data_IF_377938847111
#
_entry.id   IF_377938847111
#
_cell.length_a   1.000
_cell.length_b   1.000
_cell.length_c   1.000
_cell.angle_alpha   90.00
_cell.angle_beta   90.00
_cell.angle_gamma   90.00
#
_symmetry.space_group_name_H-M   'P 1'
#
loop_
_entity.id
_entity.type
_entity.pdbx_description
1 polymer ?
#
# COMPACT_ATOMS: atom_id res chain seq x y z
N UNK A 1 46.99 -37.82 -37.65
CA UNK A 1 48.45 -37.48 -36.83
C UNK A 1 47.15 -35.97 -35.53
N UNK A 2 47.25 -37.10 -34.53
CA UNK A 2 48.38 -36.98 -33.40
C UNK A 2 48.56 -35.57 -32.76
N UNK A 3 48.16 -35.00 -31.53
CA UNK A 3 47.87 -35.73 -30.12
C UNK A 3 47.16 -34.38 -29.15
N UNK A 4 46.44 -35.00 -28.30
CA UNK A 4 46.72 -34.36 -27.05
C UNK A 4 46.64 -33.14 -26.15
N UNK A 5 45.36 -32.88 -25.36
CA UNK A 5 45.23 -31.75 -24.38
C UNK A 5 44.39 -32.31 -23.22
N UNK A 6 44.42 -33.09 -22.15
CA UNK A 6 43.53 -33.22 -21.05
C UNK A 6 43.15 -31.89 -20.42
N UNK A 7 41.83 -31.99 -19.73
CA UNK A 7 42.17 -31.94 -18.10
C UNK A 7 40.53 -31.53 -17.78
N UNK A 8 40.03 -32.56 -17.59
CA UNK A 8 39.76 -32.56 -15.64
C UNK A 8 38.63 -31.62 -15.23
N UNK A 9 37.34 -32.28 -14.95
CA UNK A 9 37.18 -33.17 -13.79
C UNK A 9 35.85 -32.09 -12.63
N UNK A 10 34.57 -32.26 -13.16
CA UNK A 10 33.64 -32.57 -11.72
C UNK A 10 32.45 -33.06 -11.82
N UNK A 11 32.27 -34.25 -11.42
CA UNK A 11 30.84 -35.11 -11.21
C UNK A 11 30.75 -34.86 -9.74
N UNK A 12 30.01 -34.56 -8.89
CA UNK A 12 29.50 -34.45 -7.21
C UNK A 12 28.33 -34.54 -7.47
N UNK A 13 27.57 -35.62 -7.83
CA UNK A 13 26.76 -36.94 -6.47
C UNK A 13 25.97 -36.02 -5.92
N UNK A 14 24.74 -36.77 -6.03
CA UNK A 14 23.19 -36.80 -5.61
C UNK A 14 23.46 -37.07 -4.03
N UNK A 15 22.90 -36.42 -2.76
CA UNK A 15 22.78 -37.28 -1.97
C UNK A 15 21.47 -36.66 -0.60
N UNK A 16 20.48 -37.52 -1.29
CA UNK A 16 19.28 -37.52 -0.59
C UNK A 16 19.60 -38.07 0.87
N UNK A 17 19.61 -37.09 1.94
CA UNK A 17 19.65 -37.79 3.33
C UNK A 17 18.27 -37.64 3.82
N UNK A 18 17.40 -39.15 3.90
CA UNK A 18 16.75 -39.17 4.95
C UNK A 18 15.99 -38.31 6.26
N UNK A 19 14.66 -38.54 6.30
CA UNK A 19 13.82 -38.13 7.11
C UNK A 19 13.48 -39.44 8.16
N UNK A 20 14.11 -39.40 9.34
CA UNK A 20 13.67 -40.67 10.54
C UNK A 20 11.90 -40.51 11.06
N UNK A 21 11.28 -41.54 9.83
CA UNK A 21 9.95 -41.45 10.19
C UNK A 21 9.93 -42.37 12.27
N UNK A 22 9.30 -41.47 12.98
CA UNK A 22 8.58 -42.26 13.95
C UNK A 22 7.10 -42.64 14.22
N UNK A 23 7.29 -43.98 14.01
CA UNK A 23 5.79 -44.30 14.30
C UNK A 23 5.44 -45.14 15.38
N UNK A 24 4.24 -45.14 16.05
CA UNK A 24 3.70 -45.80 17.40
C UNK A 24 4.25 -46.99 17.63
N UNK A 25 3.49 -46.80 19.23
CA UNK A 25 3.17 -47.94 19.92
C UNK A 25 2.45 -47.83 21.46
N UNK A 26 1.40 -47.30 21.82
CA UNK A 26 0.71 -47.83 23.09
C UNK A 26 1.50 -48.24 24.36
N UNK A 27 0.69 -47.03 25.43
CA UNK A 27 0.36 -47.60 25.98
C UNK A 27 -1.03 -47.50 26.71
N UNK A 28 -1.97 -47.40 26.60
CA UNK A 28 -3.31 -47.58 27.16
C UNK A 28 -3.31 -47.83 28.21
N UNK A 29 -3.60 -47.35 29.71
CA UNK A 29 -3.62 -47.82 30.93
C UNK A 29 -5.00 -46.79 31.55
N UNK A 30 -6.06 -47.18 31.43
CA UNK A 30 -7.33 -47.02 31.73
C UNK A 30 -7.27 -47.26 33.85
N UNK A 31 -7.18 -46.31 34.60
CA UNK A 31 -7.19 -46.67 35.81
C UNK A 31 -8.74 -45.52 35.80
N UNK A 32 -9.73 -46.60 36.29
CA UNK A 32 -10.84 -45.90 37.47
C UNK A 32 -10.23 -46.38 38.41
N UNK A 33 -10.56 -45.20 39.54
CA UNK A 33 -10.65 -44.78 40.69
C UNK A 33 -11.51 -43.29 41.03
N UNK A 34 -12.48 -43.57 41.66
CA UNK A 34 -13.09 -43.17 42.71
C UNK A 34 -13.10 -41.43 42.95
N UNK A 35 -13.63 -40.48 42.62
CA UNK A 35 -14.80 -40.06 43.71
C UNK A 35 -14.29 -39.79 45.02
N UNK A 36 -13.76 -38.50 44.98
CA UNK A 36 -14.17 -37.47 46.57
C UNK A 36 -14.60 -36.19 46.29
N UNK A 37 -15.74 -35.99 46.46
CA UNK A 37 -16.45 -34.69 46.69
C UNK A 37 -15.79 -33.84 47.90
N UNK A 38 -15.10 -32.62 47.59
CA UNK A 38 -15.40 -31.89 48.92
C UNK A 38 -15.30 -30.42 48.36
N UNK A 39 -16.29 -29.56 49.01
CA UNK A 39 -16.60 -28.79 48.80
C UNK A 39 -15.80 -27.24 49.00
N UNK A 40 -15.50 -26.51 48.22
CA UNK A 40 -14.90 -25.37 48.44
C UNK A 40 -15.54 -24.29 47.40
N UNK A 41 -16.75 -23.69 47.69
CA UNK A 41 -17.29 -22.82 47.08
C UNK A 41 -15.85 -21.39 47.02
N UNK A 42 -15.65 -21.06 45.88
CA UNK A 42 -15.08 -20.44 45.15
C UNK A 42 -16.27 -19.35 44.38
N UNK A 43 -16.38 -18.20 45.19
CA UNK A 43 -16.91 -17.15 44.63
C UNK A 43 -15.91 -16.69 43.74
N UNK A 44 -16.21 -17.06 42.58
CA UNK A 44 -14.88 -16.38 41.55
C UNK A 44 -16.36 -15.48 40.74
N UNK A 45 -15.95 -14.17 40.96
CA UNK A 45 -16.41 -13.00 40.54
C UNK A 45 -15.81 -13.15 39.19
N UNK A 46 -16.37 -13.48 38.10
CA UNK A 46 -16.21 -13.55 37.08
C UNK A 46 -16.53 -12.15 36.69
N UNK A 47 -15.78 -11.07 37.35
CA UNK A 47 -16.35 -9.50 36.68
C UNK A 47 -15.05 -9.84 35.59
N UNK A 48 -16.45 -10.10 34.09
CA UNK A 48 -14.96 -10.27 33.64
C UNK A 48 -14.95 -8.48 33.14
N UNK A 49 -13.84 -8.29 33.17
CA UNK A 49 -13.21 -7.03 32.41
C UNK A 49 -14.06 -6.80 30.99
N UNK A 50 -14.72 -6.50 31.26
CA UNK A 50 -15.40 -5.93 29.65
C UNK A 50 -14.26 -4.80 29.67
N UNK A 51 -13.37 -5.44 28.56
CA UNK A 51 -12.14 -4.67 28.24
C UNK A 51 -13.03 -3.67 27.29
N UNK A 52 -12.54 -2.32 27.65
CA UNK A 52 -13.28 -1.43 27.18
C UNK A 52 -12.92 -1.39 25.72
N UNK A 53 -14.45 -1.56 25.06
CA UNK A 53 -13.93 -1.91 23.51
C UNK A 53 -14.04 -0.31 22.91
N UNK A 54 -12.59 -0.19 22.55
CA UNK A 54 -12.93 1.05 21.81
C UNK A 54 -13.17 0.98 20.65
N UNK A 55 -14.02 1.98 20.12
CA UNK A 55 -14.80 2.00 18.58
C UNK A 55 -13.93 2.59 17.71
N UNK A 56 -13.53 2.19 16.48
CA UNK A 56 -12.71 2.79 15.27
C UNK A 56 -12.81 4.40 15.38
N UNK A 57 -11.73 5.04 15.68
CA UNK A 57 -11.89 6.31 15.54
C UNK A 57 -11.04 6.76 14.53
N UNK A 58 -10.47 8.42 13.89
CA UNK A 58 -10.32 8.24 12.84
C UNK A 58 -9.13 9.70 13.48
N UNK A 59 -8.02 9.72 12.82
CA UNK A 59 -7.69 11.05 13.44
C UNK A 59 -7.34 11.82 12.34
N UNK A 60 -7.18 13.10 12.24
CA UNK A 60 -6.91 13.50 11.14
C UNK A 60 -4.85 13.84 10.93
N UNK A 61 -4.88 13.47 9.47
CA UNK A 61 -3.51 13.45 9.26
C UNK A 61 -3.09 14.21 7.80
N UNK A 62 -3.90 15.64 7.50
CA UNK A 62 -3.93 16.50 6.60
C UNK A 62 -2.33 16.99 6.27
N UNK A 63 -2.11 17.29 7.56
CA UNK A 63 -0.62 18.36 7.27
C UNK A 63 0.40 17.30 7.28
N UNK A 64 0.55 15.82 7.47
CA UNK A 64 1.71 14.79 7.36
C UNK A 64 1.33 14.20 6.17
N UNK A 65 0.26 14.04 5.45
CA UNK A 65 0.08 13.42 4.25
C UNK A 65 0.15 14.65 3.52
N UNK A 66 0.11 16.15 3.53
CA UNK A 66 -0.02 17.13 2.56
C UNK A 66 1.67 17.05 2.20
N UNK A 67 2.19 17.20 2.96
CA UNK A 67 4.07 17.62 2.10
C UNK A 67 4.25 16.32 1.23
N UNK A 68 4.18 15.04 1.67
CA UNK A 68 4.42 13.56 1.25
C UNK A 68 3.38 14.19 -0.44
N UNK A 69 2.22 14.58 -0.25
CA UNK A 69 1.60 14.06 -1.54
C UNK A 69 2.30 14.91 -2.74
N UNK A 70 2.74 16.65 -1.94
CA UNK A 70 3.21 17.86 -3.00
C UNK A 70 4.58 17.46 -3.05
N UNK A 71 5.29 16.42 -2.80
CA UNK A 71 6.44 16.24 -3.13
C UNK A 71 6.21 15.15 -4.21
N UNK A 72 5.34 14.46 -3.89
CA UNK A 72 5.12 13.50 -5.08
C UNK A 72 4.44 13.93 -6.45
N UNK A 73 3.59 15.08 -6.14
CA UNK A 73 2.96 16.11 -7.24
C UNK A 73 4.10 17.25 -7.98
N UNK A 74 5.00 17.72 -7.06
CA UNK A 74 6.35 18.65 -7.79
C UNK A 74 7.61 17.47 -8.11
N UNK A 75 8.47 17.46 -7.13
CA UNK A 75 9.38 17.47 -7.52
C UNK A 75 9.62 16.29 -8.70
N UNK A 76 8.63 15.30 -8.66
CA UNK A 76 8.83 14.32 -9.52
C UNK A 76 8.38 14.08 -10.54
N UNK A 77 7.90 15.60 -11.15
CA UNK A 77 6.80 15.87 -12.17
C UNK A 77 7.28 17.33 -12.75
N UNK A 78 8.51 18.01 -12.11
CA UNK A 78 8.91 18.86 -13.05
C UNK A 78 7.60 20.36 -13.18
N UNK A 79 6.65 20.60 -11.85
CA UNK A 79 5.76 21.58 -11.38
C UNK A 79 4.85 20.99 -12.70
N UNK A 80 4.06 19.81 -13.34
CA UNK A 80 2.98 19.86 -14.21
C UNK A 80 1.74 20.13 -13.04
N UNK A 81 1.69 19.67 -11.68
CA UNK A 81 0.75 19.42 -11.09
C UNK A 81 1.10 20.92 -10.00
N UNK A 82 -0.05 21.79 -9.92
CA UNK A 82 0.17 22.52 -8.86
C UNK A 82 0.01 22.18 -7.51
N UNK A 83 0.55 22.51 -6.77
CA UNK A 83 0.56 21.51 -4.88
C UNK A 83 -0.62 21.71 -4.51
N UNK A 84 -1.11 21.16 -3.65
CA UNK A 84 -2.05 21.11 -3.15
C UNK A 84 -2.35 21.66 -1.41
N UNK A 85 -3.07 22.65 -1.06
CA UNK A 85 -3.32 22.86 0.11
C UNK A 85 -4.27 22.25 1.20
N UNK A 86 -4.23 22.35 2.59
CA UNK A 86 -5.58 22.13 3.03
C UNK A 86 -6.93 22.24 2.74
N UNK A 87 -7.73 21.29 2.94
CA UNK A 87 -9.00 21.75 2.74
C UNK A 87 -9.86 21.58 4.41
N UNK A 88 -10.45 22.17 4.47
CA UNK A 88 -11.42 22.06 6.03
C UNK A 88 -12.85 20.95 5.46
N UNK A 89 -13.44 20.58 6.82
CA UNK A 89 -14.19 19.66 7.07
C UNK A 89 -15.23 20.54 6.65
N UNK A 90 -15.71 21.59 5.83
CA UNK A 90 -16.67 22.33 6.01
C UNK A 90 -16.73 22.08 4.25
N UNK A 91 -15.51 22.54 3.86
CA UNK A 91 -15.29 21.91 2.41
C UNK A 91 -15.19 20.52 1.75
N UNK A 92 -15.15 20.20 2.74
CA UNK A 92 -14.98 18.47 1.97
C UNK A 92 -16.64 17.98 2.22
N UNK A 93 -17.02 18.30 2.94
CA UNK A 93 -18.72 18.14 3.38
C UNK A 93 -19.60 18.70 2.24
N UNK A 94 -19.18 19.78 1.86
CA UNK A 94 -19.70 20.46 0.55
C UNK A 94 -19.47 19.94 -0.79
N UNK A 95 -18.18 19.93 -1.27
CA UNK A 95 -18.09 19.43 -2.21
C UNK A 95 -18.43 17.62 -2.58
N UNK A 96 -18.53 17.00 -1.78
CA UNK A 96 -19.11 15.33 -1.27
C UNK A 96 -20.68 15.46 -1.45
N UNK A 97 -21.19 16.64 -1.80
CA UNK A 97 -22.52 17.02 -1.86
C UNK A 97 -23.27 17.37 -3.25
N UNK A 98 -21.78 17.93 -4.22
CA UNK A 98 -21.95 18.31 -5.24
C UNK A 98 -21.19 17.54 -6.31
N UNK A 99 -20.64 16.37 -6.15
CA UNK A 99 -20.48 15.74 -6.67
C UNK A 99 -21.29 15.15 -8.00
N UNK A 100 -20.68 14.38 -8.88
CA UNK A 100 -21.77 13.27 -9.90
C UNK A 100 -22.87 12.67 -9.17
N UNK A 101 -22.27 11.68 -8.19
CA UNK A 101 -23.08 10.90 -7.07
C UNK A 101 -22.72 11.31 -5.74
N UNK A 102 -23.75 12.46 -4.99
CA UNK A 102 -23.14 12.76 -3.86
C UNK A 102 -23.39 11.74 -2.88
N UNK A 103 -22.62 12.19 -1.78
CA UNK A 103 -22.39 11.22 -0.61
C UNK A 103 -23.36 11.72 0.71
N UNK A 104 -23.83 11.33 1.24
CA UNK A 104 -24.27 11.89 2.36
C UNK A 104 -24.69 10.54 3.88
N UNK A 105 -24.17 9.46 2.73
CA UNK A 105 -23.46 8.56 4.30
C UNK A 105 -22.58 8.23 4.48
N UNK A 106 -21.56 8.47 5.36
CA UNK A 106 -22.16 9.48 6.49
C UNK A 106 -22.52 10.77 6.98
N UNK A 107 -23.94 11.15 7.68
CA UNK A 107 -24.33 12.28 7.62
C UNK A 107 -23.10 13.09 8.24
N UNK A 108 -23.24 14.80 7.35
CA UNK A 108 -22.24 15.55 7.02
C UNK A 108 -20.79 15.05 6.83
N UNK A 109 -20.89 14.22 6.24
CA UNK A 109 -19.24 13.65 5.56
C UNK A 109 -18.23 14.11 5.73
N UNK A 110 -17.08 13.96 6.72
CA UNK A 110 -16.12 14.22 6.73
C UNK A 110 -14.69 13.22 6.60
N UNK A 111 -13.26 13.31 6.34
CA UNK A 111 -12.25 12.51 5.85
C UNK A 111 -12.55 11.13 7.03
N UNK A 112 -12.41 12.42 8.13
CA UNK A 112 -12.45 11.22 9.32
C UNK A 112 -13.60 10.32 9.35
N UNK A 113 -15.09 10.56 9.09
CA UNK A 113 -16.37 9.57 9.16
C UNK A 113 -16.33 8.50 7.97
N UNK A 114 -15.44 9.18 7.13
CA UNK A 114 -15.23 8.02 5.70
C UNK A 114 -14.59 7.03 5.99
N UNK A 115 -13.14 7.84 6.99
CA UNK A 115 -12.49 7.06 6.72
C UNK A 115 -12.67 5.74 8.08
N UNK A 116 -13.32 5.91 8.96
CA UNK A 116 -14.05 5.05 10.28
C UNK A 116 -15.39 4.03 9.23
N UNK A 117 -16.38 4.61 8.23
CA UNK A 117 -17.06 3.59 7.34
C UNK A 117 -16.19 2.86 6.14
N UNK A 118 -14.65 3.14 6.04
CA UNK A 118 -14.22 2.48 5.21
C UNK A 118 -13.20 1.37 6.05
N UNK A 119 -12.90 1.37 7.32
CA UNK A 119 -12.40 0.70 7.87
C UNK A 119 -13.92 -0.43 8.49
N UNK A 120 -14.80 -0.14 8.80
CA UNK A 120 -16.13 -1.07 9.32
C UNK A 120 -16.30 -0.31 10.88
N UNK A 121 -17.72 -0.51 11.08
CA UNK A 121 -17.88 0.10 12.56
C UNK A 121 -17.87 -0.73 13.33
N UNK A 122 -17.42 -2.06 13.48
CA UNK A 122 -17.00 -2.64 14.19
C UNK A 122 -15.31 -2.68 14.45
N UNK A 123 -15.27 -2.94 16.04
CA UNK A 123 -13.72 -3.04 16.37
C UNK A 123 -13.19 -3.67 16.03
N UNK A 124 -12.75 -4.67 15.12
CA UNK A 124 -12.55 -5.17 14.19
C UNK A 124 -12.13 -5.11 12.93
N UNK A 125 -12.73 -4.17 12.45
CA UNK A 125 -12.42 -3.04 10.94
C UNK A 125 -12.38 -4.27 9.83
N UNK A 126 -13.33 -5.50 9.80
CA UNK A 126 -12.78 -6.34 9.00
C UNK A 126 -12.83 -5.62 7.50
N UNK A 127 -13.83 -4.76 7.23
CA UNK A 127 -13.87 -4.61 5.68
C UNK A 127 -12.72 -3.57 5.50
N UNK A 128 -12.04 -3.13 6.31
CA UNK A 128 -11.07 -2.27 6.36
C UNK A 128 -10.06 -2.61 4.91
N UNK A 129 -9.79 -3.94 5.04
CA UNK A 129 -9.04 -4.74 4.08
C UNK A 129 -9.22 -4.67 2.80
N UNK A 130 -10.41 -4.64 2.61
CA UNK A 130 -11.04 -4.44 1.10
C UNK A 130 -11.85 -3.12 0.61
N UNK A 131 -11.16 -2.15 1.65
CA UNK A 131 -11.59 -0.58 1.20
C UNK A 131 -10.65 -0.13 0.03
N UNK A 132 -11.49 0.81 -0.61
CA UNK A 132 -11.54 1.29 -1.96
C UNK A 132 -12.41 2.44 -2.35
N UNK A 133 -12.04 3.02 -3.55
CA UNK A 133 -12.61 4.46 -3.59
C UNK A 133 -13.80 4.03 -4.63
N UNK A 134 -15.12 2.95 -4.56
CA UNK A 134 -16.04 2.46 -4.66
C UNK A 134 -17.48 3.74 -4.69
N UNK A 135 -17.09 3.66 -3.18
CA UNK A 135 -18.48 4.12 -2.69
C UNK A 135 -17.90 5.70 -2.47
N UNK A 136 -16.65 6.03 -2.27
CA UNK A 136 -15.70 7.29 -1.46
C UNK A 136 -14.65 7.48 -2.36
N UNK A 137 -15.23 8.29 -3.46
CA UNK A 137 -13.78 8.75 -4.12
C UNK A 137 -12.70 9.96 -3.36
N UNK A 138 -11.44 8.95 -3.45
CA UNK A 138 -10.34 9.96 -2.66
C UNK A 138 -9.38 8.81 -2.90
N UNK A 139 -8.23 8.89 -2.40
CA UNK A 139 -7.08 7.93 -1.71
C UNK A 139 -7.45 6.77 -0.88
N UNK A 140 -7.50 6.07 -1.03
CA UNK A 140 -7.79 4.84 0.10
C UNK A 140 -6.60 3.80 0.07
N UNK A 141 -5.96 3.67 1.32
CA UNK A 141 -5.06 3.09 1.84
C UNK A 141 -5.45 1.92 3.11
N UNK A 142 -5.20 1.20 3.28
CA UNK A 142 -6.01 -0.08 3.96
C UNK A 142 -4.48 -0.39 4.60
N UNK A 143 -4.25 -0.40 6.07
CA UNK A 143 -3.01 -0.98 6.74
C UNK A 143 -3.15 -1.69 7.98
N UNK A 144 -2.46 -2.62 7.93
CA UNK A 144 -2.74 -3.47 9.17
C UNK A 144 -2.75 -3.42 10.86
N UNK A 145 -3.76 -3.44 11.05
CA UNK A 145 -4.04 -3.54 13.09
C UNK A 145 -2.89 -3.36 13.57
N UNK A 146 -2.37 -2.28 14.77
CA UNK A 146 -0.92 -2.25 15.26
C UNK A 146 -0.09 -1.12 14.44
N UNK A 147 0.04 -0.92 13.66
CA UNK A 147 0.36 -0.01 12.60
C UNK A 147 0.28 1.34 12.86
N UNK A 148 1.35 2.32 13.40
CA UNK A 148 1.11 3.53 13.34
C UNK A 148 1.16 4.25 11.68
N UNK A 149 -0.09 4.78 11.71
CA UNK A 149 0.07 5.21 10.22
C UNK A 149 0.81 6.65 9.79
N UNK A 150 1.66 6.41 9.08
CA UNK A 150 3.11 6.91 8.59
C UNK A 150 2.55 7.42 6.95
N UNK A 151 2.02 8.59 6.62
CA UNK A 151 1.54 9.31 5.35
C UNK A 151 3.06 8.92 4.40
N UNK A 152 4.35 9.30 5.12
CA UNK A 152 5.08 9.04 4.01
C UNK A 152 5.48 7.88 3.67
N UNK A 153 5.46 6.60 4.37
CA UNK A 153 5.33 5.40 4.03
C UNK A 153 4.42 4.77 3.32
N UNK A 154 2.99 4.29 3.73
CA UNK A 154 2.07 4.26 3.68
C UNK A 154 1.55 5.27 1.72
N UNK A 155 1.83 6.24 1.60
CA UNK A 155 1.27 7.36 0.51
C UNK A 155 2.57 6.33 -0.87
N UNK A 156 3.88 6.59 -0.12
CA UNK A 156 5.01 6.28 -1.08
C UNK A 156 5.14 4.85 -1.87
N UNK A 157 4.50 3.96 -0.77
CA UNK A 157 4.56 2.29 -0.84
C UNK A 157 3.50 2.22 -1.66
N UNK A 158 1.89 2.77 -1.41
CA UNK A 158 1.05 2.86 -2.64
C UNK A 158 1.37 3.47 -4.21
N UNK A 159 2.00 4.51 -3.99
CA UNK A 159 2.32 5.07 -5.24
C UNK A 159 3.22 4.27 -6.02
N UNK A 160 4.44 4.02 -5.75
CA UNK A 160 4.97 3.09 -6.31
C UNK A 160 4.14 1.23 -6.82
N UNK A 161 4.03 0.84 -6.13
CA UNK A 161 3.14 -0.29 -6.50
C UNK A 161 2.05 -0.18 -7.68
N UNK A 162 1.39 0.88 -7.64
CA UNK A 162 0.39 1.75 -8.27
C UNK A 162 1.18 2.02 -9.98
N UNK A 163 1.99 2.57 -9.63
CA UNK A 163 3.07 3.04 -11.20
C UNK A 163 3.34 1.61 -11.53
N UNK A 164 3.97 0.77 -10.76
CA UNK A 164 4.39 -0.69 -11.19
C UNK A 164 2.98 -1.49 -12.00
N UNK A 165 2.17 -1.39 -11.21
CA UNK A 165 0.94 -1.86 -11.68
C UNK A 165 0.22 -1.43 -13.21
N UNK A 166 0.45 -0.31 -12.97
CA UNK A 166 0.08 0.95 -14.58
C UNK A 166 1.27 0.22 -15.87
N UNK A 167 1.96 0.87 -15.17
CA UNK A 167 3.53 0.26 -16.46
C UNK A 167 3.28 -1.35 -16.20
N UNK A 168 3.27 -2.45 -15.83
CA UNK A 168 2.72 -4.05 -16.28
C UNK A 168 1.27 -4.25 -16.83
N UNK A 169 0.61 -3.42 -16.72
CA UNK A 169 -0.79 -3.43 -17.73
C UNK A 169 -0.30 -2.55 -19.02
N UNK A 170 0.30 -1.50 -19.52
CA UNK A 170 1.24 -1.12 -20.57
C UNK A 170 0.05 0.11 -20.24
N UNK A 171 -0.49 0.81 -19.60
CA UNK A 171 -1.76 1.44 -19.43
C UNK A 171 -1.84 2.63 -20.64
N UNK A 172 -2.38 3.21 -21.25
CA UNK A 172 -2.29 4.37 -22.20
C UNK A 172 -3.10 5.60 -21.75
N UNK A 173 -2.41 6.25 -21.01
CA UNK A 173 -2.99 7.82 -21.31
C UNK A 173 -4.24 8.60 -21.96
N UNK A 174 -3.91 8.03 -23.43
CA UNK A 174 -4.63 9.07 -24.29
C UNK A 174 -6.19 8.16 -24.21
N UNK A 175 -6.36 7.37 -24.09
CA UNK A 175 -7.57 6.58 -24.13
C UNK A 175 -8.22 6.68 -22.98
N UNK A 176 -7.69 5.81 -21.84
CA UNK A 176 -7.88 5.68 -20.35
C UNK A 176 -8.62 6.63 -19.78
N UNK A 177 -10.54 6.09 -19.33
CA UNK A 177 -10.75 6.33 -18.49
C UNK A 177 -11.19 5.87 -17.29
N UNK A 178 -11.00 7.07 -15.73
CA UNK A 178 -11.03 6.43 -14.60
C UNK A 178 -12.58 5.28 -14.35
N UNK A 179 -12.11 4.03 -13.80
CA UNK A 179 -13.34 3.24 -13.67
C UNK A 179 -12.43 2.61 -12.50
N UNK A 180 -13.44 2.47 -11.14
CA UNK A 180 -12.87 1.68 -10.25
C UNK A 180 -12.96 0.46 -9.84
N UNK A 181 -14.13 -0.32 -11.24
CA UNK A 181 -14.27 -1.18 -11.47
C UNK A 181 -13.63 -2.03 -12.36
N UNK A 182 -12.76 -1.48 -13.36
CA UNK A 182 -12.33 -2.03 -14.41
C UNK A 182 -10.88 -1.24 -14.42
N UNK A 183 -10.21 -2.57 -14.83
CA UNK A 183 -8.38 -1.86 -14.75
C UNK A 183 -7.89 -1.30 -15.76
N UNK A 184 -7.29 -0.37 -15.17
CA UNK A 184 -6.13 -0.54 -14.40
C UNK A 184 -6.51 -0.28 -12.55
N UNK A 185 -7.51 0.58 -12.46
CA UNK A 185 -8.24 1.04 -11.45
C UNK A 185 -9.24 0.54 -10.49
N UNK A 186 -9.20 -1.20 -11.31
CA UNK A 186 -9.79 -1.63 -9.99
C UNK A 186 -8.76 -3.02 -8.97
N UNK A 187 -7.35 -1.97 -9.04
CA UNK A 187 -6.38 -2.57 -8.45
C UNK A 187 -6.18 -0.75 -7.68
N UNK A 188 -6.32 -1.10 -6.47
CA UNK A 188 -6.38 -0.05 -5.58
C UNK A 188 -5.19 1.20 -5.32
N UNK A 189 -3.88 0.70 -5.53
CA UNK A 189 -2.21 1.59 -5.75
C UNK A 189 -2.69 2.20 -6.93
N UNK A 190 -3.13 1.31 -8.24
CA UNK A 190 -3.19 2.05 -9.25
C UNK A 190 -4.52 3.61 -9.05
N UNK A 191 -5.23 3.22 -8.42
CA UNK A 191 -6.99 4.37 -8.19
C UNK A 191 -5.62 4.99 -7.46
N UNK A 192 -5.13 4.92 -6.49
CA UNK A 192 -4.57 6.12 -5.30
C UNK A 192 -3.36 6.78 -6.53
N UNK A 193 -2.97 6.37 -7.12
CA UNK A 193 -1.69 7.01 -8.28
C UNK A 193 -3.14 8.19 -8.93
N UNK A 194 -3.79 7.33 -9.51
CA UNK A 194 -5.18 8.05 -10.35
C UNK A 194 -5.37 9.71 -9.36
N UNK A 195 -5.87 9.23 -8.29
CA UNK A 195 -6.74 10.40 -7.35
C UNK A 195 -4.72 11.36 -7.10
N UNK A 196 -3.55 10.84 -6.48
CA UNK A 196 -2.39 11.97 -6.09
C UNK A 196 -2.15 12.87 -7.15
N UNK A 197 -2.52 12.43 -8.53
CA UNK A 197 -1.82 13.21 -9.38
C UNK A 197 -2.87 13.63 -10.54
N UNK A 198 -3.95 13.99 -9.57
CA UNK A 198 -5.39 14.18 -10.29
C UNK A 198 -5.22 15.95 -10.28
N UNK A 199 -4.81 16.10 -11.64
CA UNK A 199 -4.55 18.10 -12.15
C UNK A 199 -6.09 18.70 -11.20
N UNK A 200 -7.08 18.63 -11.44
CA UNK A 200 -8.17 19.63 -10.77
C UNK A 200 -8.44 19.49 -9.61
N UNK A 201 -7.78 18.39 -8.67
CA UNK A 201 -7.52 18.96 -7.52
C UNK A 201 -6.36 20.19 -6.98
N UNK A 202 -7.00 20.75 -5.92
CA UNK A 202 -6.52 22.10 -5.31
C UNK A 202 -6.16 22.16 -3.65
N UNK A 203 -6.93 21.19 -3.13
CA UNK A 203 -6.90 21.07 -1.88
C UNK A 203 -7.44 19.55 -1.29
N UNK A 204 -6.92 19.53 -0.37
CA UNK A 204 -7.43 18.04 0.15
C UNK A 204 -7.42 17.72 1.65
N UNK A 205 -7.93 17.10 2.25
CA UNK A 205 -8.09 16.74 3.49
C UNK A 205 -8.46 14.87 3.59
N UNK A 206 -7.34 14.67 4.88
CA UNK A 206 -6.85 13.17 5.13
C UNK A 206 -7.41 13.10 6.64
N UNK A 207 -7.52 11.47 7.17
CA UNK A 207 -7.87 11.03 8.29
C UNK A 207 -7.21 9.29 7.88
N UNK A 208 -6.54 9.15 9.11
CA UNK A 208 -6.27 7.45 8.85
C UNK A 208 -6.75 6.83 10.49
N UNK A 209 -7.65 6.23 10.34
CA UNK A 209 -8.55 4.99 11.60
C UNK A 209 -7.04 4.63 12.61
N UNK A 210 -7.58 4.38 13.69
CA UNK A 210 -7.12 3.97 14.37
C UNK A 210 -7.82 2.86 15.69
N UNK A 211 -7.67 2.09 16.54
CA UNK A 211 -8.29 1.51 17.25
C UNK A 211 -9.06 -0.01 16.90
N UNK A 212 -8.87 -0.51 15.88
CA UNK A 212 -8.81 -1.48 15.16
C UNK A 212 -8.17 -2.41 15.95
N UNK A 213 -9.23 -3.75 16.38
CA UNK A 213 -8.44 -4.80 17.55
C UNK A 213 -7.43 -5.92 16.64
N UNK A 214 -8.53 -6.20 14.91
CA UNK A 214 -7.74 -6.98 14.38
C UNK A 214 -7.96 -6.22 12.99
N UNK A 215 -7.79 -6.74 12.01
CA UNK A 215 -8.09 -6.08 10.72
C UNK A 215 -7.47 -4.95 10.05
N UNK A 216 -7.60 -4.48 9.43
CA UNK A 216 -7.27 -3.21 8.86
C UNK A 216 -7.88 -1.85 9.49
N UNK A 217 -7.03 -0.74 9.64
CA UNK A 217 -7.35 0.18 9.44
C UNK A 217 -7.06 1.17 8.34
N UNK A 218 -7.47 2.37 7.71
CA UNK A 218 -7.57 3.08 6.60
C UNK A 218 -7.40 4.69 7.01
N UNK A 219 -5.95 4.88 5.96
CA UNK A 219 -5.82 6.09 5.60
C UNK A 219 -6.56 6.83 4.22
N UNK A 220 -7.53 7.53 4.68
CA UNK A 220 -8.23 8.36 3.40
C UNK A 220 -8.18 9.61 3.47
N UNK A 221 -7.48 9.84 2.20
CA UNK A 221 -7.74 11.17 1.63
C UNK A 221 -8.66 11.47 0.58
N UNK A 222 -10.17 12.97 0.78
CA UNK A 222 -10.45 13.05 -0.08
C UNK A 222 -9.64 14.45 -0.38
N UNK A 223 -9.84 14.70 -1.69
CA UNK A 223 -9.51 16.14 -2.81
C UNK A 223 -10.50 16.72 -3.20
N UNK A 224 -10.41 18.10 -2.99
CA UNK A 224 -11.45 19.29 -3.38
C UNK A 224 -11.27 18.72 -5.01
N UNK A 225 -12.85 19.03 -5.75
CA UNK A 225 -12.88 18.33 -7.17
C UNK A 225 -12.35 17.13 -7.37
N UNK A 226 -13.20 16.33 -7.11
CA UNK A 226 -11.91 14.98 -7.05
C UNK A 226 -12.14 14.55 -8.34
N UNK A 227 -11.44 13.28 -8.65
CA UNK A 227 -11.44 12.49 -10.18
C UNK A 227 -12.84 11.69 -9.21
N UNK A 228 -13.17 11.47 -10.62
CA UNK A 228 -14.98 10.43 -10.93
C UNK A 228 -14.77 9.84 -12.28
N UNK A 229 -15.70 8.49 -12.17
CA UNK A 229 -16.17 7.73 -12.98
C UNK A 229 -15.70 8.34 -14.41
N UNK A 230 -15.03 8.19 -15.67
CA UNK A 230 -15.78 8.50 -16.69
C UNK A 230 -14.52 9.56 -17.03
N UNK A 231 -13.53 10.05 -15.38
CA UNK A 231 -12.39 11.27 -15.88
C UNK A 231 -11.43 10.80 -16.56
N UNK A 232 -10.35 11.49 -17.12
CA UNK A 232 -9.44 11.05 -17.55
C UNK A 232 -8.12 11.56 -16.50
N UNK A 233 -7.64 10.35 -16.14
CA UNK A 233 -6.53 10.53 -14.56
C UNK A 233 -5.30 11.39 -14.94
N UNK A 234 -5.03 10.91 -16.29
CA UNK A 234 -3.80 11.49 -16.39
C UNK A 234 -4.05 12.34 -18.15
N UNK A 235 -3.16 13.35 -18.40
CA UNK A 235 -2.65 14.20 -19.37
C UNK A 235 -1.36 13.41 -20.00
N UNK A 236 -1.45 12.85 -21.29
CA UNK A 236 -0.51 12.30 -22.29
C UNK A 236 1.00 12.99 -21.57
N UNK A 237 1.14 14.21 -21.18
CA UNK A 237 2.80 14.64 -20.59
C UNK A 237 2.73 14.53 -19.32
N UNK A 238 1.92 14.21 -18.31
CA UNK A 238 1.78 14.03 -16.83
C UNK A 238 2.28 12.52 -17.24
N UNK A 239 1.85 11.65 -17.85
CA UNK A 239 2.11 10.31 -17.43
C UNK A 239 3.90 9.62 -18.10
N UNK A 240 3.56 10.85 -19.59
CA UNK A 240 5.09 10.80 -19.75
C UNK A 240 6.62 10.92 -18.58
N UNK A 241 6.12 11.97 -17.78
CA UNK A 241 7.24 12.16 -17.01
C UNK A 241 7.50 11.30 -16.02
N UNK A 242 6.27 10.48 -15.53
CA UNK A 242 6.31 9.40 -14.64
C UNK A 242 7.54 8.60 -14.96
N UNK A 243 7.42 8.20 -16.36
CA UNK A 243 8.21 6.99 -17.13
C UNK A 243 9.73 7.86 -17.59
N UNK A 244 9.85 8.85 -17.76
CA UNK A 244 11.04 9.92 -18.05
C UNK A 244 11.86 9.52 -16.70
N UNK A 245 11.29 9.61 -15.49
CA UNK A 245 11.97 9.48 -14.42
C UNK A 245 12.92 8.21 -14.29
N UNK A 246 12.61 7.23 -14.95
CA UNK A 246 13.68 5.76 -15.03
C UNK A 246 14.23 5.63 -15.92
N UNK A 247 14.38 6.69 -16.91
CA UNK A 247 15.20 6.96 -17.90
C UNK A 247 16.80 8.20 -17.40
N UNK A 248 15.77 8.76 -16.28
CA UNK A 248 17.23 9.49 -16.16
C UNK A 248 17.72 9.06 -14.15
N UNK A 249 17.46 7.62 -14.64
CA UNK A 249 18.09 7.57 -12.89
C UNK A 249 19.60 6.03 -13.73
N UNK A 250 19.41 6.30 -14.28
CA UNK A 250 20.97 5.59 -15.41
C UNK A 250 21.98 5.94 -14.55
N UNK A 251 22.74 5.42 -14.11
CA UNK A 251 24.13 5.88 -13.21
C UNK A 251 24.59 5.64 -14.72
N UNK A 252 24.94 6.88 -15.19
CA UNK A 252 26.00 7.11 -15.94
C UNK A 252 27.55 6.70 -15.05
N UNK A 253 27.60 5.92 -14.35
CA UNK A 253 29.18 5.15 -14.23
C UNK A 253 30.07 5.65 -15.61
N UNK A 254 30.19 7.17 -16.28
CA UNK A 254 31.06 7.63 -17.14
C UNK A 254 32.08 6.48 -16.98
N UNK A 255 32.47 5.29 -18.11
CA UNK A 255 33.87 4.92 -17.74
C UNK A 255 35.00 5.82 -18.03
N UNK A 256 35.67 6.77 -16.97
CA UNK A 256 36.13 7.55 -16.74
C UNK A 256 37.25 6.68 -18.07
N UNK A 257 37.83 7.53 -19.02
CA UNK A 257 38.25 7.93 -20.36
C UNK A 257 39.88 7.86 -20.53
N UNK A 258 40.20 7.96 -18.57
CA UNK A 258 41.51 7.73 -18.41
C UNK A 258 42.31 6.71 -18.04
N UNK A 259 41.35 5.10 -18.28
CA UNK A 259 41.80 3.99 -17.91
C UNK A 259 42.20 3.34 -19.61
N UNK A 260 42.27 3.81 -20.71
CA UNK A 260 42.55 3.05 -21.81
C UNK A 260 43.54 3.01 -22.44
N UNK A 261 44.31 4.47 -21.77
CA UNK A 261 45.75 4.88 -22.28
C UNK A 261 47.31 4.03 -21.21
N UNK A 262 46.88 3.39 -20.77
CA UNK A 262 47.92 3.33 -19.51
C UNK A 262 48.13 1.46 -19.65
N UNK A 263 47.94 0.50 -20.98
CA UNK A 263 47.89 -1.09 -21.50
C UNK A 263 48.70 -0.71 -22.54
N UNK A 264 48.88 -0.24 -23.47
CA UNK A 264 49.90 -0.29 -24.83
C UNK A 264 51.29 0.38 -24.56
N UNK A 265 51.79 0.88 -23.80
CA UNK A 265 53.38 0.86 -23.16
C UNK A 265 54.26 -0.22 -22.37
N UNK A 266 53.69 -1.41 -22.04
CA UNK A 266 54.24 -2.54 -21.84
C UNK A 266 54.70 -3.52 -22.78
N UNK A 267 54.35 -3.29 -24.21
CA UNK A 267 54.62 -4.19 -25.27
C UNK A 267 55.88 -3.95 -26.25
N UNK A 268 56.66 -3.12 -25.40
CA UNK A 268 57.91 -2.39 -26.57
C UNK A 268 59.02 -2.63 -25.93
N UNK A 269 58.58 -3.76 -24.60
CA UNK A 269 60.72 -4.20 -24.24
C UNK A 269 60.48 -5.93 -24.10
N UNK A 270 60.80 -6.34 -25.04
CA UNK A 270 61.24 -7.41 -25.71
C UNK A 270 61.86 -7.60 -26.91
#
# INVERSE_FOLDING_TARGET
MAHVGLLAYYAGLLASAAAPHFSLALSLRSGTATSQQNSLSTNLFASGQDLLRTEPTAEDKTTDCLDIINKLRGENLKGLLETLSTADEQEVTQSLKTIRVPITDPADPTAKKIAVKLAGDTNTCESGKDANAEKYPGLVIPYAHGTQPKCSDLIQETYTAGLNHLKELNFDPSAGTYDVAVAPFNNVDASNVAFLLWEESKKVSCAATNNCSAGHNVLFCYFIDPLQEGDKPFTTELYNALWGLETGAAFTSLPSVATVLLALALMIRT
#
